data_IF_951440606946
#
_entry.id   IF_951440606946
#
_cell.length_a   1.000
_cell.length_b   1.000
_cell.length_c   1.000
_cell.angle_alpha   90.00
_cell.angle_beta   90.00
_cell.angle_gamma   90.00
#
_symmetry.space_group_name_H-M   'P 1'
#
loop_
_entity.id
_entity.type
_entity.pdbx_description
1 polymer ?
#
# COMPACT_ATOMS: atom_id res chain seq x y z
N UNK A 1 0.23 -19.86 0.91
CA UNK A 1 -0.76 -18.62 -0.01
C UNK A 1 -1.37 -19.60 -0.48
N UNK A 2 -2.74 -19.32 -0.36
CA UNK A 2 -3.70 -20.15 -1.14
C UNK A 2 -3.76 -20.28 -2.39
N UNK A 3 -4.26 -20.98 -3.47
CA UNK A 3 -3.82 -21.33 -4.71
C UNK A 3 -4.46 -19.97 -5.70
N UNK A 4 -5.45 -19.77 -5.30
CA UNK A 4 -6.16 -18.40 -6.23
C UNK A 4 -5.30 -17.29 -5.69
N UNK A 5 -4.65 -16.85 -4.86
CA UNK A 5 -3.75 -16.15 -4.15
C UNK A 5 -2.20 -16.19 -5.20
N UNK A 6 -1.75 -17.61 -4.98
CA UNK A 6 -0.92 -17.47 -5.85
C UNK A 6 -0.68 -17.58 -7.45
N UNK A 7 -1.83 -17.53 -7.95
CA UNK A 7 -2.26 -17.27 -9.75
C UNK A 7 -2.39 -15.64 -9.41
N UNK A 8 -3.44 -15.08 -8.58
CA UNK A 8 -2.89 -13.45 -8.77
C UNK A 8 -1.52 -12.80 -8.31
N UNK A 9 -0.97 -13.33 -7.21
CA UNK A 9 0.39 -12.90 -7.06
C UNK A 9 1.07 -13.10 -8.16
N UNK A 10 1.35 -14.11 -8.96
CA UNK A 10 2.37 -14.04 -9.73
C UNK A 10 1.91 -13.44 -11.41
N UNK A 11 0.64 -13.41 -11.24
CA UNK A 11 0.48 -12.03 -12.66
C UNK A 11 0.90 -10.47 -12.19
N UNK A 12 0.68 -10.55 -10.61
CA UNK A 12 0.55 -9.07 -10.37
C UNK A 12 2.72 -8.68 -10.32
N UNK A 13 3.55 -10.31 -9.98
CA UNK A 13 4.72 -10.02 -9.88
C UNK A 13 5.42 -9.59 -11.44
N UNK A 14 4.63 -10.24 -12.83
CA UNK A 14 5.06 -10.44 -13.65
C UNK A 14 4.94 -8.74 -14.31
N UNK A 15 4.19 -8.09 -13.99
CA UNK A 15 3.83 -6.56 -13.72
C UNK A 15 5.01 -5.41 -13.03
N UNK A 16 6.01 -6.72 -12.31
CA UNK A 16 7.27 -5.73 -11.52
C UNK A 16 7.02 -5.38 -10.62
N UNK A 17 8.00 -5.20 -9.93
CA UNK A 17 8.05 -4.42 -8.07
C UNK A 17 7.86 -2.77 -8.21
N UNK A 18 8.63 -2.43 -9.56
CA UNK A 18 8.42 -0.84 -9.09
C UNK A 18 6.94 0.02 -9.55
N UNK A 19 6.22 -1.35 -10.55
CA UNK A 19 4.33 -0.58 -10.65
C UNK A 19 3.70 -1.69 -9.18
N UNK A 20 4.22 -2.36 -8.58
CA UNK A 20 3.30 -2.78 -7.36
C UNK A 20 3.25 -1.79 -6.58
N UNK A 21 4.91 -1.39 -6.20
CA UNK A 21 5.05 -0.17 -4.97
C UNK A 21 4.63 1.27 -4.94
N UNK A 22 4.90 0.88 -6.38
CA UNK A 22 3.65 2.69 -6.62
C UNK A 22 1.94 2.51 -7.01
N UNK A 23 1.68 1.84 -7.48
CA UNK A 23 0.15 0.85 -7.49
C UNK A 23 -0.04 1.08 -5.52
N UNK A 24 0.40 -0.09 -5.22
CA UNK A 24 -0.11 -0.66 -4.06
C UNK A 24 0.74 0.07 -2.89
N UNK A 25 1.62 0.28 -2.79
CA UNK A 25 2.18 0.85 -1.74
C UNK A 25 1.63 2.75 -1.73
N UNK A 26 1.88 3.40 -2.63
CA UNK A 26 1.66 5.22 -2.54
C UNK A 26 0.03 5.22 -3.02
N UNK A 27 -0.59 4.69 -4.04
CA UNK A 27 -1.93 5.11 -4.59
C UNK A 27 -2.87 4.74 -3.36
N UNK A 28 -2.62 3.20 -3.44
CA UNK A 28 -4.00 2.55 -2.69
C UNK A 28 -3.77 2.23 -1.47
N UNK A 29 -2.51 2.74 -0.39
CA UNK A 29 -2.31 2.95 0.84
C UNK A 29 -1.46 4.71 1.23
N UNK A 30 -0.71 4.92 0.79
CA UNK A 30 -0.40 5.96 0.91
C UNK A 30 -1.31 7.24 0.71
N UNK A 31 -2.37 7.31 -0.32
CA UNK A 31 -3.12 8.52 -0.41
C UNK A 31 -4.14 8.56 0.52
N UNK A 32 -4.86 6.76 0.64
CA UNK A 32 -5.86 6.56 1.69
C UNK A 32 -5.64 7.09 3.16
N UNK A 33 -4.43 6.47 3.38
CA UNK A 33 -3.88 6.95 4.75
C UNK A 33 -3.68 8.89 5.15
N UNK A 34 -3.27 9.15 3.92
CA UNK A 34 -3.09 10.73 4.47
C UNK A 34 -4.42 11.55 4.47
N UNK A 35 -5.53 10.95 3.76
CA UNK A 35 -6.84 11.59 3.37
C UNK A 35 -7.43 11.35 5.33
N UNK A 36 -7.15 9.58 5.18
CA UNK A 36 -7.65 9.24 7.04
C UNK A 36 -7.58 9.93 7.62
N UNK A 37 -5.72 10.62 8.15
CA UNK A 37 -5.23 11.69 8.97
C UNK A 37 -6.22 12.72 9.13
N UNK A 38 -6.21 13.30 8.09
CA UNK A 38 -7.26 14.74 8.29
C UNK A 38 -8.23 14.68 8.76
N UNK A 39 -9.09 13.44 8.52
CA UNK A 39 -10.30 13.35 9.07
C UNK A 39 -10.31 12.95 10.49
N UNK A 40 -9.43 12.35 11.05
CA UNK A 40 -8.67 11.64 12.60
C UNK A 40 -8.37 13.17 13.38
N UNK A 41 -7.69 14.05 12.66
CA UNK A 41 -7.13 14.97 13.51
C UNK A 41 -8.27 16.10 13.25
N UNK A 42 -9.43 16.12 12.14
CA UNK A 42 -10.24 17.26 12.81
C UNK A 42 -11.45 16.47 13.51
N UNK A 43 -11.65 15.05 13.45
CA UNK A 43 -12.17 14.56 15.16
C UNK A 43 -11.46 14.76 16.78
N UNK A 44 -10.49 14.59 16.19
CA UNK A 44 -9.22 14.97 17.54
C UNK A 44 -9.47 15.99 18.24
N UNK A 45 -9.29 17.80 16.94
CA UNK A 45 -9.81 19.10 17.81
C UNK A 45 -10.99 19.15 18.17
N UNK A 46 -11.76 18.28 17.50
CA UNK A 46 -13.22 19.01 18.00
C UNK A 46 -13.73 20.14 17.50
N UNK A 47 -13.17 20.58 16.37
CA UNK A 47 -13.80 21.52 15.10
C UNK A 47 -13.63 21.02 13.75
N UNK A 48 -15.24 20.41 13.95
CA UNK A 48 -16.25 20.22 13.10
C UNK A 48 -16.02 21.11 11.50
N UNK A 49 -15.56 22.30 11.62
CA UNK A 49 -15.75 23.51 10.56
C UNK A 49 -14.83 22.89 9.51
N UNK A 50 -15.49 23.44 8.35
CA UNK A 50 -14.54 23.37 7.00
C UNK A 50 -13.85 24.20 6.76
N UNK A 51 -13.66 25.41 7.45
CA UNK A 51 -12.90 26.42 7.53
C UNK A 51 -11.52 26.15 7.12
N UNK A 52 -10.66 25.42 7.39
CA UNK A 52 -9.61 24.84 7.39
C UNK A 52 -9.34 24.53 5.60
N UNK A 53 -9.97 24.39 5.01
CA UNK A 53 -9.71 24.29 3.81
C UNK A 53 -9.06 25.46 2.88
N UNK A 54 -9.60 26.55 3.66
CA UNK A 54 -9.25 27.86 2.86
C UNK A 54 -8.10 28.56 4.19
N UNK A 55 -7.50 27.93 4.60
CA UNK A 55 -6.30 28.72 5.24
C UNK A 55 -5.07 28.30 4.59
N UNK A 56 -3.98 29.14 4.15
CA UNK A 56 -2.97 28.63 3.58
C UNK A 56 -2.00 27.67 3.71
N UNK A 57 -2.13 27.89 5.64
CA UNK A 57 -1.15 26.98 6.25
C UNK A 57 -1.85 25.21 6.22
N UNK A 58 -3.10 25.56 6.00
CA UNK A 58 -3.60 23.63 5.42
C UNK A 58 -3.03 23.36 4.54
N UNK A 59 -3.19 24.02 3.42
CA UNK A 59 -2.35 23.58 2.05
C UNK A 59 -0.91 22.76 2.20
N UNK A 60 0.16 23.62 2.92
CA UNK A 60 1.60 23.21 3.52
C UNK A 60 1.38 21.74 4.37
N UNK A 61 0.22 22.08 5.35
CA UNK A 61 0.81 20.76 6.04
C UNK A 61 0.01 19.47 5.68
N UNK A 62 -0.99 19.64 4.60
CA UNK A 62 -1.46 18.56 3.86
C UNK A 62 -0.48 18.38 2.62
N UNK A 63 0.37 19.04 2.18
CA UNK A 63 1.16 18.46 1.57
C UNK A 63 1.91 17.92 2.23
N UNK A 64 2.72 18.07 3.37
CA UNK A 64 3.90 18.24 3.72
C UNK A 64 3.35 16.23 4.57
N UNK A 65 1.95 16.60 4.77
CA UNK A 65 1.57 14.80 5.12
C UNK A 65 1.52 13.73 3.99
N UNK A 66 1.01 14.27 2.85
CA UNK A 66 1.01 13.86 1.83
C UNK A 66 2.38 12.83 1.10
N UNK A 67 3.30 13.93 1.44
CA UNK A 67 4.47 13.76 1.17
C UNK A 67 5.25 12.55 2.03
N UNK A 68 5.54 12.71 3.12
CA UNK A 68 5.61 11.43 4.40
C UNK A 68 4.90 10.53 4.77
N UNK A 69 3.17 10.12 3.85
CA UNK A 69 2.78 9.35 3.86
C UNK A 69 3.04 8.38 2.09
N UNK A 70 3.14 9.11 1.58
CA UNK A 70 4.08 8.57 0.30
C UNK A 70 5.12 7.78 0.41
N UNK A 71 5.96 8.30 1.34
CA UNK A 71 7.33 7.73 1.47
C UNK A 71 7.07 6.48 2.35
N UNK A 72 6.06 6.85 3.17
CA UNK A 72 5.82 5.48 4.10
C UNK A 72 5.12 4.72 3.24
N UNK A 73 4.49 4.69 2.62
CA UNK A 73 3.50 3.95 1.51
C UNK A 73 4.48 3.18 0.57
N UNK A 74 5.83 3.94 0.42
CA UNK A 74 6.89 3.58 -0.61
C UNK A 74 7.26 1.88 0.58
N UNK A 75 8.30 2.64 1.44
CA UNK A 75 8.12 1.13 2.50
C UNK A 75 7.43 0.13 2.90
N UNK A 76 6.10 0.52 2.90
CA UNK A 76 5.24 -0.54 3.05
C UNK A 76 4.90 -1.33 1.91
N UNK A 77 4.98 -0.51 0.75
CA UNK A 77 4.80 -1.61 -0.75
C UNK A 77 5.81 -2.50 -0.98
N UNK A 78 7.45 -1.95 -0.38
CA UNK A 78 8.32 -2.72 -0.65
C UNK A 78 8.53 -4.04 0.17
N UNK A 79 8.31 -3.80 1.66
CA UNK A 79 8.23 -4.92 2.92
C UNK A 79 7.07 -5.87 2.18
N UNK A 80 5.70 -5.58 1.84
CA UNK A 80 4.72 -5.98 1.21
C UNK A 80 4.98 -6.84 0.23
N UNK A 81 6.00 -6.32 -0.72
CA UNK A 81 6.42 -7.14 -1.78
C UNK A 81 7.32 -8.30 -1.23
N UNK A 82 8.28 -7.99 -0.23
CA UNK A 82 9.60 -9.11 -0.20
C UNK A 82 8.80 -9.99 0.78
N UNK A 83 7.74 -9.52 1.53
CA UNK A 83 6.81 -10.81 2.92
C UNK A 83 5.97 -11.70 1.50
N UNK A 84 5.24 -11.05 0.42
CA UNK A 84 4.78 -12.25 -0.79
C UNK A 84 5.72 -12.48 -1.32
N UNK A 85 6.61 -11.94 -1.80
CA UNK A 85 7.53 -13.06 -2.67
C UNK A 85 8.56 -14.33 -1.88
N UNK A 86 8.53 -13.82 -0.21
CA UNK A 86 9.08 -15.39 0.91
C UNK A 86 7.98 -16.20 0.67
N UNK A 87 6.86 -15.86 0.80
CA UNK A 87 5.38 -16.67 0.45
C UNK A 87 5.17 -17.22 -0.92
N UNK A 88 5.41 -16.67 -1.77
CA UNK A 88 4.86 -17.33 -3.13
C UNK A 88 6.62 -18.24 -3.87
N UNK A 89 7.64 -17.96 -2.90
CA UNK A 89 8.85 -18.99 -3.28
C UNK A 89 8.42 -20.97 -2.74
N UNK A 90 8.07 -20.19 -1.37
CA UNK A 90 7.91 -21.86 -0.43
C UNK A 90 6.56 -22.35 -1.50
N UNK A 91 5.23 -21.37 -1.89
CA UNK A 91 4.10 -22.05 -2.66
C UNK A 91 4.74 -22.71 -3.92
N UNK A 92 5.10 -21.99 -4.69
CA UNK A 92 5.98 -22.22 -6.02
C UNK A 92 6.80 -23.87 -5.78
N UNK A 93 7.79 -24.29 -5.22
CA UNK A 93 8.18 -25.55 -4.70
C UNK A 93 7.19 -26.45 -4.25
N UNK A 94 6.08 -26.04 -3.81
CA UNK A 94 4.68 -27.04 -3.22
C UNK A 94 4.54 -27.30 -4.65
N UNK A 95 3.88 -26.35 -5.54
CA UNK A 95 3.30 -26.32 -6.64
C UNK A 95 4.08 -27.53 -7.78
N UNK A 96 5.14 -27.58 -7.54
CA UNK A 96 5.97 -28.30 -8.84
C UNK A 96 5.83 -29.56 -8.62
N UNK A 97 6.34 -29.50 -7.27
CA UNK A 97 6.10 -31.17 -6.20
C UNK A 97 4.98 -32.12 -6.83
N UNK A 98 4.00 -31.34 -6.40
CA UNK A 98 2.30 -31.93 -7.04
C UNK A 98 2.44 -32.07 -8.16
N UNK A 99 2.76 -31.72 -8.99
CA UNK A 99 2.98 -31.65 -10.30
C UNK A 99 3.82 -32.70 -10.88
N UNK A 100 4.53 -33.12 -10.37
CA UNK A 100 5.13 -34.39 -10.80
C UNK A 100 4.84 -35.30 -10.52
N UNK A 101 4.13 -35.87 -9.07
CA UNK A 101 3.01 -36.78 -8.48
C UNK A 101 1.95 -37.20 -9.72
N UNK A 102 1.28 -36.13 -10.13
CA UNK A 102 0.34 -36.63 -10.99
C UNK A 102 0.36 -36.74 -12.81
#
# INVERSE_FOLDING_TARGET
MKEKQFHKWTELREKGKTKYVWIYGVIFWGIPVAILSEILVQLLDGNYSFGFLYNNDFYYKFLGRLIIFSIAGIFYGLSSWKSNEKKWNVEKYKYSKKKRKD
#
